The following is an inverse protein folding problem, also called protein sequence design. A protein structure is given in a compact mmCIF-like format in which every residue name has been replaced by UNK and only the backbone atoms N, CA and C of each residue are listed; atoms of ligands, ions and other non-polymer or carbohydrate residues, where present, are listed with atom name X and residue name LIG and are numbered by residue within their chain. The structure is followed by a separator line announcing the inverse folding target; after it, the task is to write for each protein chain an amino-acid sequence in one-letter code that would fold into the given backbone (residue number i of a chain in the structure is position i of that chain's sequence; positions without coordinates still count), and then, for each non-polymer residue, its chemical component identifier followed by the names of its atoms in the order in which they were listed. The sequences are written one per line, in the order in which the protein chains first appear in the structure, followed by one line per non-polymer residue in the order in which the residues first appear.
data_IF_828647657624
#
_entry.id   IF_828647657624
#
_cell.length_a   1.000
_cell.length_b   1.000
_cell.length_c   1.000
_cell.angle_alpha   90.00
_cell.angle_beta   90.00
_cell.angle_gamma   90.00
#
_symmetry.space_group_name_H-M   'P 1'
#
loop_
_entity.id
_entity.type
_entity.pdbx_description
1 polymer ?
#
# COMPACT_ATOMS: atom_id res chain seq x y z
N UNK A 1 -5.94 -8.08 -1.54
CA UNK A 1 -7.33 -7.20 -1.49
C UNK A 1 -7.70 -7.35 0.15
N UNK A 2 -7.96 -6.73 0.99
CA UNK A 2 -8.89 -6.21 2.08
C UNK A 2 -9.78 -5.30 2.02
N UNK A 3 -10.93 -5.77 2.82
CA UNK A 3 -11.37 -4.09 3.56
C UNK A 3 -11.14 -4.03 4.47
N UNK A 4 -10.92 -2.69 4.27
CA UNK A 4 -10.79 -1.57 5.28
C UNK A 4 -11.97 -0.51 5.56
N UNK A 5 -11.84 0.10 7.18
CA UNK A 5 -12.87 1.12 7.84
C UNK A 5 -11.90 1.93 8.54
N UNK A 6 -11.79 3.23 7.89
CA UNK A 6 -11.08 4.35 8.58
C UNK A 6 -11.92 5.50 8.57
N UNK A 7 -12.11 5.55 10.15
CA UNK A 7 -13.39 6.50 10.22
C UNK A 7 -12.36 7.95 9.75
N UNK A 8 -11.28 8.29 10.27
CA UNK A 8 -10.86 9.31 9.89
C UNK A 8 -9.14 9.62 9.77
N UNK A 9 -8.95 10.50 8.84
CA UNK A 9 -7.19 10.30 8.90
C UNK A 9 -6.67 10.42 10.17
N UNK A 10 -5.55 9.33 10.60
CA UNK A 10 -5.17 8.77 11.96
C UNK A 10 -4.23 9.54 11.94
N UNK A 11 -2.96 10.79 11.23
CA UNK A 11 -2.35 11.16 11.72
C UNK A 11 -0.84 10.35 11.55
N UNK A 12 -0.75 9.28 11.56
CA UNK A 12 0.01 8.68 11.36
C UNK A 12 -0.37 7.17 9.94
N UNK A 13 0.53 6.14 9.53
CA UNK A 13 0.51 5.52 8.63
C UNK A 13 0.22 4.39 9.16
N UNK A 14 -1.02 4.08 8.72
CA UNK A 14 -1.85 2.54 9.10
C UNK A 14 -1.76 1.56 8.00
N UNK A 15 -0.85 0.28 8.31
CA UNK A 15 -0.44 -0.79 7.50
C UNK A 15 -1.68 -1.32 6.75
N UNK A 16 -2.28 -1.57 5.93
CA UNK A 16 -3.45 -2.23 5.20
C UNK A 16 -2.64 -3.57 5.22
N UNK A 17 -1.70 -3.48 4.23
CA UNK A 17 -0.74 -5.00 3.67
C UNK A 17 0.50 -4.14 3.90
N UNK A 18 1.77 -4.98 4.07
CA UNK A 18 3.11 -4.97 3.96
C UNK A 18 3.88 -6.40 4.10
N UNK A 19 4.62 -6.45 3.26
CA UNK A 19 5.92 -7.85 3.21
C UNK A 19 6.93 -6.49 3.86
N UNK A 20 7.20 -7.05 4.78
CA UNK A 20 8.52 -6.32 5.73
C UNK A 20 9.99 -6.84 5.60
N UNK A 21 10.76 -5.52 5.67
CA UNK A 21 12.40 -6.09 5.46
C UNK A 21 12.71 -5.02 6.92
N UNK A 22 12.96 -5.20 7.87
CA UNK A 22 13.80 -4.84 8.91
C UNK A 22 15.22 -4.46 8.91
N UNK A 23 15.88 -4.27 7.35
CA UNK A 23 17.01 -3.91 7.31
C UNK A 23 17.30 -2.10 6.72
N UNK A 24 18.52 -1.31 6.52
CA UNK A 24 18.43 0.11 7.14
C UNK A 24 17.75 0.62 5.60
N UNK A 25 16.74 0.02 4.56
CA UNK A 25 15.64 0.45 4.09
C UNK A 25 14.42 0.22 4.11
N UNK A 26 14.02 -0.38 5.33
CA UNK A 26 12.83 -0.73 6.02
C UNK A 26 11.55 -0.96 5.23
N UNK A 27 11.34 -1.85 5.13
CA UNK A 27 10.06 -2.94 4.04
C UNK A 27 9.91 -2.60 2.73
N UNK A 28 9.78 -3.66 2.13
CA UNK A 28 9.64 -4.13 0.80
C UNK A 28 8.99 -3.43 -0.36
N UNK A 29 7.40 -3.72 -0.11
CA UNK A 29 6.40 -3.01 -0.42
C UNK A 29 4.98 -3.15 0.53
N UNK A 30 4.69 -2.04 0.39
CA UNK A 30 3.08 -1.94 1.37
C UNK A 30 1.56 -1.31 0.84
N UNK A 31 0.81 -1.62 0.96
CA UNK A 31 -0.04 -0.26 0.66
C UNK A 31 -0.78 0.25 2.54
N UNK A 32 -0.82 1.35 2.30
CA UNK A 32 -1.04 2.20 3.71
C UNK A 32 -2.58 3.07 3.28
N UNK A 33 -3.04 3.44 4.57
CA UNK A 33 -4.11 4.90 4.63
C UNK A 33 -2.65 5.64 4.82
N UNK A 34 -3.30 6.85 4.02
CA UNK A 34 -2.43 8.21 3.97
C UNK A 34 -2.46 8.88 5.36
N UNK A 35 -1.17 9.08 5.92
CA UNK A 35 -0.86 9.85 6.78
C UNK A 35 -2.04 11.08 7.24
N UNK A 36 -2.25 12.11 5.89
CA UNK A 36 -2.42 13.29 5.90
C UNK A 36 -3.48 13.25 4.61
N UNK A 37 -3.55 12.51 3.52
CA UNK A 37 -4.84 12.64 2.62
C UNK A 37 -5.90 12.02 2.84
N UNK A 38 -5.84 11.03 3.65
CA UNK A 38 -7.14 9.91 3.77
C UNK A 38 -7.00 8.97 2.56
N UNK A 39 -6.60 9.10 1.70
CA UNK A 39 -6.10 7.97 0.19
C UNK A 39 -5.46 6.91 0.53
N UNK A 40 -5.68 6.16 -0.27
CA UNK A 40 -4.81 4.63 -0.06
C UNK A 40 -3.45 5.17 -0.72
N UNK A 41 -2.53 4.82 -0.06
CA UNK A 41 -0.63 4.90 -0.33
C UNK A 41 -0.29 3.18 -0.46
N UNK A 42 0.72 3.33 -1.89
CA UNK A 42 1.17 2.27 -2.18
C UNK A 42 3.02 2.68 -2.09
N UNK A 43 3.97 1.83 -1.69
CA UNK A 43 4.90 1.88 -1.53
C UNK A 43 5.76 0.88 -1.62
N UNK A 44 7.18 1.06 -2.47
CA UNK A 44 7.88 -0.36 -2.38
C UNK A 44 9.50 0.45 -2.69
N UNK A 45 10.36 -0.46 -1.99
CA UNK A 45 11.64 0.00 -2.04
C UNK A 45 12.41 -0.34 -3.82
N UNK A 46 13.28 0.23 -4.15
CA UNK A 46 14.14 -0.43 -5.60
C UNK A 46 15.44 -0.27 -4.85
N UNK A 47 16.53 -0.75 -5.92
CA UNK A 47 17.92 -1.09 -5.65
C UNK A 47 18.49 0.62 -5.60
N UNK A 48 17.72 1.87 -5.93
CA UNK A 48 18.17 3.06 -5.43
C UNK A 48 17.48 3.99 -4.52
N UNK A 49 16.33 3.54 -4.56
CA UNK A 49 15.09 4.45 -3.81
C UNK A 49 13.98 3.91 -3.21
N UNK A 50 13.39 5.10 -2.23
CA UNK A 50 11.86 5.12 -2.14
C UNK A 50 10.79 4.94 -3.67
N UNK A 51 9.86 4.31 -4.01
CA UNK A 51 8.67 4.91 -4.88
C UNK A 51 7.51 4.70 -3.94
N UNK A 52 6.52 5.53 -4.55
CA UNK A 52 5.03 5.71 -3.87
C UNK A 52 4.21 6.13 -4.62
N UNK A 53 2.65 5.90 -4.18
CA UNK A 53 2.16 6.18 -5.22
C UNK A 53 0.76 6.35 -4.55
N UNK A 54 0.08 7.44 -4.63
CA UNK A 54 -0.84 7.56 -4.11
C UNK A 54 -2.85 7.01 -5.07
N UNK A 55 -3.49 6.39 -4.46
CA UNK A 55 -5.11 6.52 -5.08
C UNK A 55 -5.20 8.17 -4.99
N UNK A 56 -6.22 8.05 -5.62
CA UNK A 56 -7.11 9.43 -5.81
C UNK A 56 -8.16 9.73 -4.65
N UNK A 57 -8.91 8.69 -4.23
CA UNK A 57 -10.02 8.08 -3.39
C UNK A 57 -9.77 8.47 -2.52
N UNK A 58 -10.58 9.30 -1.21
CA UNK A 58 -10.55 9.46 -0.58
C UNK A 58 -11.11 8.44 0.51
N UNK A 59 -10.87 7.49 1.52
CA UNK A 59 -11.29 6.35 2.36
C UNK A 59 -11.91 6.42 3.84
N UNK A 60 -11.38 8.10 4.04
CA UNK A 60 -11.56 8.02 5.59
C UNK A 60 -12.92 8.75 5.93
N UNK A 61 -13.96 8.35 5.66
CA UNK A 61 -15.53 8.58 5.88
C UNK A 61 -16.05 7.94 6.53
N UNK A 62 -15.36 6.50 7.08
CA UNK A 62 -15.81 6.08 8.13
C UNK A 62 -16.84 5.09 7.70
N UNK A 63 -17.17 4.80 6.41
CA UNK A 63 -17.43 3.28 5.61
C UNK A 63 -16.49 2.12 5.35
N UNK A 64 -17.05 0.81 4.78
CA UNK A 64 -16.15 0.14 4.97
C UNK A 64 -15.57 0.06 3.38
N UNK A 65 -14.65 0.08 2.45
CA UNK A 65 -13.87 -0.02 1.26
C UNK A 65 -13.28 -1.11 1.15
N UNK A 66 -13.21 -1.10 -0.44
CA UNK A 66 -12.71 -2.70 -0.89
C UNK A 66 -11.28 -2.32 -1.41
N UNK A 67 -9.95 -2.53 -0.88
CA UNK A 67 -9.26 -1.88 -1.96
C UNK A 67 -7.94 -2.94 -2.21
N UNK A 68 -7.40 -3.16 -3.63
CA UNK A 68 -6.62 -3.81 -3.71
C UNK A 68 -5.40 -3.26 -4.56
N UNK A 69 -4.11 -3.78 -4.50
CA UNK A 69 -2.97 -3.13 -5.26
C UNK A 69 -2.97 -3.94 -6.19
N UNK A 70 -2.10 -4.19 -7.51
CA UNK A 70 -1.56 -5.34 -8.51
C UNK A 70 -0.71 -4.16 -9.13
N UNK A 71 0.16 -5.43 -9.68
CA UNK A 71 1.68 -5.10 -10.15
C UNK A 71 1.83 -6.82 -11.16
N UNK A 72 1.77 -5.62 -12.93
CA UNK A 72 2.28 -6.61 -13.38
C UNK A 72 3.77 -6.52 -14.11
N UNK A 73 4.83 -6.01 -13.47
CA UNK A 73 5.80 -6.08 -13.81
C UNK A 73 5.98 -4.58 -14.42
N UNK A 74 5.04 -4.08 -15.18
CA UNK A 74 4.78 -2.46 -15.94
C UNK A 74 4.36 -2.04 -15.00
N UNK A 75 2.81 -2.32 -14.39
CA UNK A 75 2.12 -1.02 -14.15
C UNK A 75 1.84 -1.36 -12.74
N UNK A 76 1.37 -0.64 -11.84
CA UNK A 76 1.04 -0.38 -10.42
C UNK A 76 -0.45 -0.18 -11.05
N UNK A 77 -1.48 -0.93 -10.07
CA UNK A 77 -2.72 -0.18 -10.39
C UNK A 77 -3.46 -0.51 -8.77
N UNK A 78 -3.89 0.51 -8.82
CA UNK A 78 -4.80 0.51 -7.21
C UNK A 78 -6.54 0.48 -7.54
N UNK A 79 -7.16 -0.30 -6.87
CA UNK A 79 -8.68 -0.70 -6.94
C UNK A 79 -9.08 -0.49 -5.98
N UNK A 80 -10.18 0.38 -6.02
CA UNK A 80 -10.96 0.82 -4.79
C UNK A 80 -12.44 0.78 -5.21
N UNK A 81 -12.88 -0.47 -3.98
CA UNK A 81 -14.50 -0.43 -4.56
C UNK A 81 -14.69 -1.14 -5.74
N UNK A 82 -14.23 -2.06 -6.27
CA UNK A 82 -13.79 -3.11 -7.78
C UNK A 82 -13.44 -2.21 -8.88
N UNK A 83 -13.20 -1.04 -8.72
CA UNK A 83 -12.89 -0.15 -9.86
C UNK A 83 -11.35 0.27 -9.57
N UNK A 84 -10.61 0.41 -10.58
CA UNK A 84 -9.15 1.44 -10.77
C UNK A 84 -9.31 2.68 -10.56
N UNK A 85 -8.85 3.43 -9.46
CA UNK A 85 -8.18 4.46 -8.94
C UNK A 85 -7.12 4.97 -9.36
N UNK A 86 -6.22 4.25 -9.28
CA UNK A 86 -4.90 4.87 -9.78
C UNK A 86 -4.17 3.85 -10.79
N UNK A 87 -3.29 4.22 -11.64
CA UNK A 87 -2.41 3.41 -12.13
C UNK A 87 -1.14 4.31 -12.52
N UNK A 88 -0.02 3.81 -12.65
CA UNK A 88 1.65 4.57 -13.18
C UNK A 88 2.10 2.99 -13.37
N UNK A 89 2.99 3.55 -14.14
CA UNK A 89 4.44 2.71 -15.03
C UNK A 89 5.62 3.67 -14.16
N UNK A 90 5.87 2.79 -12.93
CA UNK A 90 6.68 3.61 -12.70
C UNK A 90 8.24 3.13 -13.40
N UNK A 91 8.57 2.80 -14.40
CA UNK A 91 9.78 2.61 -15.05
C UNK A 91 11.21 1.99 -14.53
N UNK A 92 10.33 1.36 -13.06
CA UNK A 92 11.42 0.45 -12.57
C UNK A 92 10.46 -0.44 -11.63
N UNK A 93 11.24 -1.55 -11.09
CA UNK A 93 10.10 -2.73 -10.76
C UNK A 93 10.79 -2.45 -9.01
N UNK A 94 9.60 -3.37 -8.11
CA UNK A 94 10.20 -3.52 -6.95
C UNK A 94 11.14 -4.31 -6.56
N UNK A 95 11.98 -4.37 -5.46
CA UNK A 95 13.25 -5.09 -5.37
C UNK A 95 12.48 -6.40 -4.50
N UNK A 96 13.16 -7.50 -5.23
CA UNK A 96 12.61 -8.88 -4.43
C UNK A 96 13.31 -9.46 -3.23
N UNK A 97 12.65 -9.80 -2.08
CA UNK A 97 13.05 -10.11 -0.96
C UNK A 97 12.20 -11.39 -0.63
N UNK A 98 13.07 -12.38 0.26
CA UNK A 98 11.83 -13.91 0.14
C UNK A 98 11.11 -13.41 1.77
N UNK A 99 11.12 -12.29 2.13
CA UNK A 99 10.68 -11.43 3.71
C UNK A 99 8.93 -12.41 3.83
N UNK A 100 8.73 -12.57 5.17
CA UNK A 100 6.56 -12.86 5.47
C UNK A 100 5.76 -11.81 5.01
N UNK A 101 5.02 -12.02 4.78
CA UNK A 101 3.82 -11.21 3.99
C UNK A 101 3.14 -10.91 5.32
N UNK A 102 2.89 -9.63 5.62
CA UNK A 102 2.43 -9.11 6.93
C UNK A 102 0.83 -8.56 6.26
N UNK A 103 -0.22 -8.73 6.83
CA UNK A 103 -1.83 -8.21 6.72
C UNK A 103 -2.39 -7.81 7.96
N UNK A 104 -2.68 -6.53 8.05
CA UNK A 104 -3.28 -6.58 9.62
C UNK A 104 -2.21 -6.39 10.71
N UNK A 105 -0.71 -6.59 10.66
CA UNK A 105 -0.22 -6.47 11.27
C UNK A 105 0.38 -7.32 12.81
N UNK A 106 -0.26 -8.32 12.25
CA UNK A 106 -0.31 -9.27 13.27
C UNK A 106 0.68 -10.70 13.38
N UNK A 107 1.91 -10.94 13.81
CA UNK A 107 2.20 -11.90 13.76
C UNK A 107 1.08 -13.55 14.27
N UNK A 108 1.08 -14.40 12.97
CA UNK A 108 0.69 -15.76 13.39
C UNK A 108 2.36 -16.34 13.73
N UNK A 109 2.56 -17.03 14.91
CA UNK A 109 3.37 -18.34 15.33
C UNK A 109 3.11 -19.17 14.29
#
# INVERSE_FOLDING_TARGET
MAWVNIPKVSGAWQIIASKEHRGPTGRNYGLFGHINSGVVHYSFTTNASWKSFDAKTVVTDGDWHHVAGTYDGSDFKLYLDGAVDAQVSPGTKPDTHDNFLFIWGMRHR
#
